data_IF_347479920627
#
_entry.id   IF_347479920627
#
_cell.length_a   1.000
_cell.length_b   1.000
_cell.length_c   1.000
_cell.angle_alpha   90.00
_cell.angle_beta   90.00
_cell.angle_gamma   90.00
#
_symmetry.space_group_name_H-M   'P 1'
#
loop_
_entity.id
_entity.type
_entity.pdbx_description
1 polymer ?
#
# COMPACT_ATOMS: atom_id res chain seq x y z
N UNK A 1 4.27 5.62 -5.61
CA UNK A 1 4.71 5.77 -5.02
C UNK A 1 4.61 4.91 -3.74
N UNK A 2 5.51 4.48 -3.16
CA UNK A 2 5.72 3.63 -1.97
C UNK A 2 5.53 4.66 -0.84
N UNK A 3 4.77 4.19 0.98
CA UNK A 3 5.10 4.87 1.10
C UNK A 3 4.96 4.01 2.53
N UNK A 4 5.67 4.58 3.72
CA UNK A 4 5.55 3.51 4.98
C UNK A 4 5.06 5.13 6.21
N UNK A 5 4.05 4.15 6.85
CA UNK A 5 2.93 4.68 7.95
C UNK A 5 4.12 4.81 9.24
N UNK A 6 4.78 6.16 9.67
CA UNK A 6 5.55 6.08 11.08
C UNK A 6 4.44 5.90 12.08
N UNK A 7 3.59 6.80 11.81
CA UNK A 7 2.41 6.91 13.16
C UNK A 7 1.21 7.15 12.65
N UNK A 8 0.13 7.21 13.38
CA UNK A 8 -1.37 7.31 13.08
C UNK A 8 -1.93 5.87 12.39
N UNK A 9 -3.19 6.75 11.68
CA UNK A 9 -4.01 5.81 11.28
C UNK A 9 -4.29 5.75 9.91
N UNK A 10 -4.39 4.82 8.79
CA UNK A 10 -4.93 5.70 7.42
C UNK A 10 -6.33 4.75 7.13
N UNK A 11 -7.36 4.49 6.05
CA UNK A 11 -8.56 4.14 5.50
C UNK A 11 -8.10 3.73 4.15
N UNK A 12 -8.30 2.70 3.75
CA UNK A 12 -8.30 2.24 2.21
C UNK A 12 -9.49 1.18 1.98
N UNK A 13 -9.48 2.59 1.06
CA UNK A 13 -10.78 2.51 0.42
C UNK A 13 -10.82 1.53 -1.13
N UNK A 14 -11.49 0.60 -1.21
CA UNK A 14 -11.80 -0.01 -3.31
C UNK A 14 -13.11 1.22 -3.62
N UNK A 15 -12.47 0.40 -4.79
CA UNK A 15 -14.21 1.47 -5.71
C UNK A 15 -13.90 0.42 -6.75
N UNK A 16 -15.43 -0.41 -6.62
CA UNK A 16 -15.69 -1.48 -7.69
C UNK A 16 -16.02 -0.77 -8.89
N UNK A 17 -17.22 0.45 -9.15
CA UNK A 17 -17.92 0.94 -9.70
C UNK A 17 -17.94 2.42 -9.85
N UNK A 18 -18.53 2.73 -10.50
CA UNK A 18 -18.19 4.61 -10.79
C UNK A 18 -19.14 4.97 -9.59
N UNK A 19 -19.24 5.50 -8.50
CA UNK A 19 -19.74 6.52 -7.33
C UNK A 19 -19.54 5.91 -6.18
N UNK A 20 -18.99 4.47 -6.15
CA UNK A 20 -19.36 3.58 -4.80
C UNK A 20 -17.78 3.38 -3.89
N UNK A 21 -17.40 3.87 -2.85
CA UNK A 21 -15.86 3.81 -2.54
C UNK A 21 -16.50 2.89 -1.00
N UNK A 22 -15.99 1.63 -1.03
CA UNK A 22 -16.28 0.22 0.35
C UNK A 22 -14.63 0.47 0.59
N UNK A 23 -14.49 0.92 2.15
CA UNK A 23 -13.99 0.90 3.08
C UNK A 23 -13.52 -0.71 3.05
N UNK A 24 -12.51 -1.03 2.66
CA UNK A 24 -11.82 -2.16 2.86
C UNK A 24 -11.01 -2.55 3.62
N UNK A 25 -10.31 -1.65 4.41
CA UNK A 25 -9.13 -2.08 5.68
C UNK A 25 -8.74 -0.37 6.29
N UNK A 26 -8.44 -0.80 7.75
CA UNK A 26 -7.48 0.28 8.48
C UNK A 26 -6.57 -0.01 8.54
N UNK A 27 -5.27 0.71 8.35
CA UNK A 27 -4.03 0.02 8.90
C UNK A 27 -3.28 1.51 10.10
N UNK A 28 -2.62 0.65 11.09
CA UNK A 28 -2.33 1.79 11.89
C UNK A 28 -0.42 1.56 11.37
N UNK A 29 0.29 2.81 12.31
CA UNK A 29 1.76 2.52 12.26
C UNK A 29 2.09 1.30 12.57
N UNK A 30 2.78 0.92 13.06
CA UNK A 30 3.88 0.92 11.54
C UNK A 30 3.45 0.08 10.46
N UNK A 31 3.17 0.58 9.73
CA UNK A 31 2.76 0.21 8.17
C UNK A 31 3.28 0.70 6.79
N UNK A 32 3.23 0.25 6.14
CA UNK A 32 3.45 0.86 4.31
C UNK A 32 1.78 0.54 3.55
N UNK A 33 2.33 1.46 2.24
CA UNK A 33 0.77 1.03 1.48
C UNK A 33 1.69 1.71 0.04
N UNK A 34 0.85 1.38 -0.59
CA UNK A 34 1.09 1.31 -2.36
C UNK A 34 1.96 0.83 -2.90
N UNK A 35 2.53 -0.16 -2.69
CA UNK A 35 2.97 -1.58 -3.59
C UNK A 35 2.21 -2.62 -4.59
N UNK A 36 1.07 -2.50 -4.13
CA UNK A 36 0.17 -2.93 -5.42
C UNK A 36 0.13 -2.44 -6.25
N UNK A 37 0.45 -0.74 -6.62
CA UNK A 37 0.66 -0.10 -7.67
C UNK A 37 1.66 -0.43 -8.33
N UNK A 38 2.68 -1.27 -7.66
CA UNK A 38 4.10 -1.17 -7.92
C UNK A 38 4.59 -2.50 -8.07
N UNK A 39 3.98 -3.20 -7.35
CA UNK A 39 4.22 -5.11 -7.63
C UNK A 39 3.20 -5.73 -8.16
N UNK A 40 1.72 -5.64 -8.01
CA UNK A 40 0.79 -6.48 -8.07
C UNK A 40 0.71 -6.12 -9.67
N UNK A 41 1.14 -5.07 -10.12
CA UNK A 41 0.34 -4.92 -11.70
C UNK A 41 -1.35 -4.99 -11.87
N UNK A 42 -1.94 -4.74 -10.85
CA UNK A 42 -3.11 -4.22 -10.41
C UNK A 42 -3.44 -2.33 -10.61
N UNK A 43 -4.48 -1.83 -11.49
CA UNK A 43 -4.63 -0.87 -11.52
C UNK A 43 -4.89 -0.21 -10.29
N UNK A 44 -4.64 1.34 -10.12
CA UNK A 44 -4.93 1.92 -8.67
C UNK A 44 -5.81 1.99 -8.62
N UNK A 45 -6.96 0.75 -7.62
CA UNK A 45 -8.26 0.40 -7.37
C UNK A 45 -8.16 1.20 -5.88
N UNK A 46 -7.51 1.51 -4.86
CA UNK A 46 -7.73 1.73 -3.82
C UNK A 46 -7.07 3.68 -3.57
N UNK A 47 -8.12 3.80 -2.73
CA UNK A 47 -7.74 4.89 -2.14
C UNK A 47 -7.52 5.02 -0.92
N UNK A 48 -6.34 5.93 -0.22
CA UNK A 48 -5.62 6.29 1.15
C UNK A 48 -6.00 7.27 1.73
N UNK A 49 -6.80 7.37 3.18
CA UNK A 49 -7.32 8.30 3.49
C UNK A 49 -6.51 8.33 5.01
N UNK A 50 -6.28 9.48 5.58
CA UNK A 50 -5.63 9.79 6.77
C UNK A 50 -6.99 9.39 7.56
N UNK A 51 -7.21 8.96 8.67
CA UNK A 51 -8.18 8.61 9.84
C UNK A 51 -7.51 9.46 11.00
N UNK A 52 -6.00 9.55 10.99
CA UNK A 52 -5.53 10.27 12.22
C UNK A 52 -4.62 11.37 11.25
N UNK A 53 -4.02 12.22 11.86
CA UNK A 53 -3.00 12.78 12.02
C UNK A 53 -2.26 11.41 11.47
N UNK A 54 -1.33 11.61 10.97
CA UNK A 54 -0.09 10.55 10.35
C UNK A 54 0.99 11.03 9.86
N UNK A 55 2.28 10.41 9.96
CA UNK A 55 3.38 10.89 9.21
C UNK A 55 3.60 9.56 8.50
N UNK A 56 4.37 9.79 7.09
CA UNK A 56 4.85 9.27 6.31
C UNK A 56 6.45 9.52 5.84
N UNK A 57 6.72 8.16 5.30
CA UNK A 57 8.00 8.41 4.23
C UNK A 57 7.44 7.54 2.98
N UNK A 58 8.15 8.97 2.06
CA UNK A 58 7.67 8.79 0.64
C UNK A 58 8.64 7.80 -0.06
N UNK A 59 8.73 7.11 -0.95
CA UNK A 59 9.50 6.36 -1.52
C UNK A 59 9.32 6.23 -3.19
N UNK A 60 10.19 6.78 -3.98
CA UNK A 60 9.97 7.15 -4.94
C UNK A 60 9.48 5.67 -5.77
N UNK A 61 8.70 5.98 -7.35
CA UNK A 61 8.40 4.71 -8.09
C UNK A 61 9.95 4.30 -8.39
N UNK A 62 11.26 5.07 -8.57
CA UNK A 62 12.66 4.73 -9.19
C UNK A 62 13.02 3.53 -8.08
N UNK A 63 13.20 4.27 -6.78
CA UNK A 63 13.91 4.08 -5.84
C UNK A 63 13.63 2.75 -5.00
N UNK A 64 12.28 2.53 -5.27
CA UNK A 64 11.68 1.52 -4.68
C UNK A 64 11.95 0.48 -5.46
N UNK A 65 12.29 0.57 -6.81
CA UNK A 65 12.12 -0.53 -7.84
C UNK A 65 13.48 -0.84 -7.78
N UNK A 66 14.52 -0.05 -7.77
CA UNK A 66 15.66 -0.51 -7.56
C UNK A 66 16.27 -0.85 -6.16
N UNK A 67 15.66 -0.26 -5.48
CA UNK A 67 15.58 -1.40 -3.64
C UNK A 67 15.43 -2.57 -4.00
N UNK A 68 14.48 -2.85 -4.38
CA UNK A 68 13.79 -4.36 -4.68
C UNK A 68 14.07 -5.21 -5.45
N UNK A 69 15.10 -4.86 -6.60
CA UNK A 69 15.65 -5.20 -7.26
C UNK A 69 17.10 -5.68 -6.37
N UNK A 70 17.94 -4.82 -5.55
CA UNK A 70 19.10 -5.42 -5.38
C UNK A 70 18.26 -5.89 -3.77
N UNK A 71 17.61 -6.66 -3.13
CA UNK A 71 16.83 -6.83 -2.29
C UNK A 71 15.46 -7.56 -2.03
N UNK A 72 15.85 -8.94 -2.97
CA UNK A 72 14.92 -10.34 -3.22
C UNK A 72 13.83 -10.82 -1.71
N UNK A 73 14.78 -10.70 -0.88
CA UNK A 73 13.79 -11.17 0.63
C UNK A 73 13.10 -10.35 0.87
N UNK A 74 13.19 -8.40 0.27
CA UNK A 74 12.15 -7.94 0.91
C UNK A 74 10.50 -7.56 -0.50
N UNK A 75 11.05 -8.55 -1.63
CA UNK A 75 10.14 -8.50 -2.51
C UNK A 75 9.23 -9.90 -2.09
N UNK A 76 10.07 -11.06 -1.43
CA UNK A 76 8.98 -12.00 -1.08
C UNK A 76 8.44 -11.21 0.44
N UNK A 77 8.64 -10.77 0.74
CA UNK A 77 8.07 -10.39 2.11
C UNK A 77 6.68 -9.52 1.51
N UNK A 78 6.59 -8.82 0.53
CA UNK A 78 5.90 -8.04 0.00
C UNK A 78 4.51 -9.13 -1.01
N UNK A 79 5.44 -9.95 -1.59
CA UNK A 79 4.52 -10.93 -1.99
C UNK A 79 3.32 -11.55 -1.59
N UNK A 80 3.99 -11.99 -0.15
CA UNK A 80 3.10 -12.70 0.84
C UNK A 80 2.23 -11.87 1.47
N UNK A 81 2.73 -10.64 1.77
CA UNK A 81 1.12 -9.16 1.75
C UNK A 81 0.40 -8.95 0.72
N UNK A 82 0.96 -9.19 -0.51
CA UNK A 82 -0.25 -8.58 -0.90
C UNK A 82 -0.89 -9.71 -1.58
N UNK A 83 -0.83 -11.34 -1.79
CA UNK A 83 -1.43 -12.14 -1.63
C UNK A 83 -2.47 -11.99 -0.21
N UNK A 84 -2.74 -11.73 0.94
CA UNK A 84 -3.02 -11.90 1.90
C UNK A 84 -4.30 -10.24 2.10
N UNK A 85 -3.79 -9.84 1.04
CA UNK A 85 -5.21 -8.49 0.50
C UNK A 85 -5.80 -8.82 -0.34
N UNK A 86 -5.45 -10.04 -2.18
CA UNK A 86 -6.05 -9.93 -2.66
C UNK A 86 -6.76 -11.44 -2.17
N UNK A 87 -7.12 -12.07 -1.30
CA UNK A 87 -7.48 -13.54 -0.71
C UNK A 87 -8.64 -13.44 0.29
N UNK A 88 -8.51 -11.92 1.00
CA UNK A 88 -9.26 -11.63 2.26
C UNK A 88 -10.15 -10.09 2.09
#
# INVERSE_FOLDING_TARGET
TFFILMSGQAEIFFKPDEGSQVLVRRIEAPSCFGEMALIGQVYRSATVKAGTECQTLEISREKFLDFVESNRLFLMALSNRITDHLYN
#
